data_IF_537494395278
#
_entry.id   IF_537494395278
#
_cell.length_a   1.000
_cell.length_b   1.000
_cell.length_c   1.000
_cell.angle_alpha   90.00
_cell.angle_beta   90.00
_cell.angle_gamma   90.00
#
_symmetry.space_group_name_H-M   'P 1'
#
loop_
_entity.id
_entity.type
_entity.pdbx_description
1 polymer ?
#
# COMPACT_ATOMS: atom_id res chain seq x y z
N UNK A 1 -9.09 -9.81 -21.59
CA UNK A 1 -7.88 -9.33 -20.35
C UNK A 1 -7.77 -10.82 -19.48
N UNK A 2 -6.53 -11.53 -19.32
CA UNK A 2 -6.58 -12.01 -17.80
C UNK A 2 -6.65 -11.80 -16.77
N UNK A 3 -7.59 -12.00 -15.91
CA UNK A 3 -7.84 -11.76 -14.47
C UNK A 3 -6.92 -12.19 -13.62
N UNK A 4 -5.87 -11.08 -13.36
CA UNK A 4 -4.37 -11.49 -12.20
C UNK A 4 -5.37 -11.25 -10.90
N UNK A 5 -5.22 -12.82 -10.34
CA UNK A 5 -5.47 -12.59 -8.87
C UNK A 5 -4.53 -11.89 -7.66
N UNK A 6 -4.74 -11.43 -6.90
CA UNK A 6 -4.17 -10.40 -5.85
C UNK A 6 -3.25 -11.56 -5.32
N UNK A 7 -1.93 -11.33 -5.52
CA UNK A 7 -0.84 -12.33 -4.92
C UNK A 7 -0.70 -11.96 -3.64
N UNK A 8 0.24 -13.20 -2.97
CA UNK A 8 -0.07 -12.95 -1.23
C UNK A 8 1.77 -13.45 -1.05
N UNK A 9 2.62 -12.25 -0.43
CA UNK A 9 3.62 -12.41 0.31
C UNK A 9 2.91 -12.80 1.48
N UNK A 10 3.39 -13.88 2.26
CA UNK A 10 4.09 -14.19 3.99
C UNK A 10 4.90 -13.52 4.14
N UNK A 11 5.14 -12.47 5.29
CA UNK A 11 6.40 -12.07 6.39
C UNK A 11 6.01 -12.76 7.22
N UNK A 12 7.06 -13.41 8.43
CA UNK A 12 7.46 -13.57 9.64
C UNK A 12 8.32 -12.34 10.08
N UNK A 13 8.26 -11.94 10.92
CA UNK A 13 9.04 -11.16 11.59
C UNK A 13 10.08 -12.25 12.58
N UNK A 14 11.17 -11.64 12.91
CA UNK A 14 11.53 -12.50 14.14
C UNK A 14 10.97 -12.01 15.64
N UNK A 15 11.36 -13.19 16.90
CA UNK A 15 10.28 -12.49 18.00
C UNK A 15 10.68 -11.63 18.65
N UNK A 16 10.21 -10.62 19.12
CA UNK A 16 10.62 -8.87 19.60
C UNK A 16 11.09 -9.49 21.17
N UNK A 17 11.71 -8.58 21.84
CA UNK A 17 12.24 -8.38 23.03
C UNK A 17 11.41 -8.79 24.01
N UNK A 18 10.02 -8.27 23.82
CA UNK A 18 8.88 -8.56 25.03
C UNK A 18 8.37 -10.29 24.97
N UNK A 19 8.24 -10.61 23.71
CA UNK A 19 8.04 -12.22 23.59
C UNK A 19 9.34 -13.14 23.99
N UNK A 20 10.40 -12.76 23.70
CA UNK A 20 11.61 -13.16 24.25
C UNK A 20 11.94 -12.74 26.45
N UNK A 21 11.16 -12.27 26.43
CA UNK A 21 11.35 -12.08 28.03
C UNK A 21 9.89 -12.49 28.69
N UNK A 22 9.23 -13.15 27.96
CA UNK A 22 8.19 -13.60 28.16
C UNK A 22 7.82 -15.66 28.45
N UNK A 23 9.19 -15.45 27.68
CA UNK A 23 9.55 -17.06 27.05
C UNK A 23 8.53 -18.07 26.36
N UNK A 24 8.06 -16.70 25.08
CA UNK A 24 7.18 -17.27 24.26
C UNK A 24 7.87 -18.63 23.47
N UNK A 25 7.19 -19.60 23.03
CA UNK A 25 7.47 -20.42 21.68
C UNK A 25 7.42 -19.90 20.33
N UNK A 26 8.06 -20.35 19.45
CA UNK A 26 7.19 -19.79 17.90
C UNK A 26 6.86 -21.05 17.60
N UNK A 27 5.40 -20.55 16.93
CA UNK A 27 4.55 -21.65 16.57
C UNK A 27 4.20 -21.57 15.08
N UNK A 28 5.29 -21.41 14.42
CA UNK A 28 5.06 -21.05 13.01
C UNK A 28 6.35 -22.03 12.51
N UNK A 29 6.74 -22.86 11.14
CA UNK A 29 7.18 -23.27 10.55
C UNK A 29 7.06 -23.43 9.22
N UNK A 30 8.40 -22.81 8.80
CA UNK A 30 8.29 -22.55 7.44
C UNK A 30 8.95 -23.82 6.48
N UNK A 31 7.92 -24.42 5.63
CA UNK A 31 9.25 -25.23 4.92
C UNK A 31 9.89 -24.97 3.84
N UNK A 32 11.15 -25.92 3.62
CA UNK A 32 12.30 -25.38 2.88
C UNK A 32 12.08 -25.45 1.55
N UNK A 33 12.13 -24.58 0.72
CA UNK A 33 12.63 -25.01 -1.09
C UNK A 33 10.46 -25.23 -1.58
N UNK A 34 9.44 -24.48 -0.74
CA UNK A 34 8.15 -24.63 -0.82
C UNK A 34 7.60 -23.62 -0.41
N UNK A 35 6.62 -22.44 -1.11
CA UNK A 35 6.18 -20.87 -0.47
C UNK A 35 4.88 -21.47 0.34
N UNK A 36 5.19 -22.50 1.38
CA UNK A 36 4.54 -22.88 2.33
C UNK A 36 5.06 -22.46 4.11
N UNK A 37 3.73 -22.78 4.84
CA UNK A 37 4.22 -22.52 6.24
C UNK A 37 3.12 -23.26 7.34
N UNK A 38 3.35 -23.99 7.77
CA UNK A 38 2.75 -24.88 9.12
C UNK A 38 2.28 -23.85 10.39
N UNK A 39 1.39 -23.54 11.03
CA UNK A 39 0.99 -23.22 11.95
C UNK A 39 0.40 -24.58 13.13
N UNK A 40 1.08 -24.33 14.26
CA UNK A 40 0.92 -25.45 15.36
C UNK A 40 1.05 -26.95 14.57
N UNK A 41 -0.25 -27.57 15.04
CA UNK A 41 0.91 -29.43 14.17
C UNK A 41 -0.30 -29.72 13.31
N UNK A 42 -0.93 -29.34 12.77
CA UNK A 42 -2.00 -29.78 11.77
C UNK A 42 -2.06 -28.81 10.73
N UNK A 43 -1.85 -27.50 10.46
CA UNK A 43 -2.82 -26.48 9.37
C UNK A 43 -1.70 -26.38 9.04
N UNK A 44 -1.65 -26.02 7.33
CA UNK A 44 -0.60 -25.54 6.03
C UNK A 44 -1.37 -24.78 5.68
N UNK A 45 -0.46 -23.66 5.02
CA UNK A 45 -1.23 -22.88 4.23
C UNK A 45 -0.14 -22.80 2.88
N UNK A 46 -0.28 -22.32 1.76
CA UNK A 46 0.80 -21.92 0.86
C UNK A 46 0.07 -20.41 0.17
N UNK A 47 1.51 -19.61 -0.41
CA UNK A 47 0.79 -18.60 -0.55
C UNK A 47 2.29 -18.24 -2.26
N UNK A 48 1.87 -17.08 -2.67
CA UNK A 48 2.66 -17.09 -3.34
C UNK A 48 4.66 -16.54 -3.31
N UNK A 49 4.50 -16.20 -2.30
CA UNK A 49 5.62 -16.08 -0.93
C UNK A 49 5.60 -16.24 0.45
N UNK A 50 7.02 -16.83 0.57
CA UNK A 50 6.81 -16.93 2.56
C UNK A 50 8.13 -16.77 2.77
N UNK A 51 8.50 -15.55 3.35
CA UNK A 51 9.94 -14.77 3.92
C UNK A 51 9.82 -15.57 5.17
N UNK A 52 10.63 -16.42 5.92
CA UNK A 52 10.85 -16.43 7.11
C UNK A 52 11.53 -15.48 7.95
N UNK A 53 11.65 -15.32 9.03
CA UNK A 53 12.41 -14.83 10.12
C UNK A 53 13.31 -13.67 9.98
N UNK A 54 14.21 -14.43 9.03
CA UNK A 54 16.08 -14.19 8.73
C UNK A 54 15.86 -13.66 7.83
N UNK A 55 14.71 -13.41 6.95
CA UNK A 55 14.63 -12.60 5.26
C UNK A 55 15.02 -11.03 5.45
N UNK A 56 16.26 -10.95 4.91
CA UNK A 56 16.58 -9.47 4.46
C UNK A 56 15.47 -8.08 3.93
N UNK A 57 14.92 -7.12 4.10
CA UNK A 57 14.38 -6.04 3.48
C UNK A 57 14.40 -5.66 1.87
N UNK A 58 15.76 -6.30 1.77
CA UNK A 58 16.68 -6.10 0.11
C UNK A 58 15.56 -7.44 -0.36
N UNK A 59 15.70 -8.19 0.28
CA UNK A 59 15.32 -10.05 -0.50
C UNK A 59 13.83 -9.81 -1.07
N UNK A 60 13.31 -9.16 0.21
CA UNK A 60 11.83 -8.96 0.31
C UNK A 60 11.29 -7.92 -1.01
N UNK A 61 11.84 -6.68 -0.78
CA UNK A 61 12.10 -6.11 -1.95
C UNK A 61 11.88 -6.35 -3.56
N UNK A 62 13.05 -6.62 -3.47
CA UNK A 62 13.64 -7.65 -4.73
C UNK A 62 12.10 -8.76 -5.65
N UNK A 63 12.22 -9.39 -4.66
CA UNK A 63 10.97 -10.74 -5.09
C UNK A 63 10.17 -9.90 -5.27
N UNK A 64 9.38 -9.23 -4.10
CA UNK A 64 8.04 -8.86 -4.57
C UNK A 64 7.42 -7.47 -4.79
N UNK A 65 8.14 -6.91 -4.69
CA UNK A 65 7.55 -5.21 -4.95
C UNK A 65 8.54 -4.83 -6.16
N UNK A 66 9.82 -5.13 -6.65
CA UNK A 66 10.57 -4.54 -7.83
C UNK A 66 10.02 -4.94 -9.31
N UNK A 67 9.17 -6.03 -8.95
CA UNK A 67 8.58 -6.17 -10.50
C UNK A 67 7.34 -5.35 -10.44
N UNK A 68 6.72 -4.87 -9.75
CA UNK A 68 5.59 -4.12 -9.37
C UNK A 68 5.73 -2.91 -10.04
N UNK A 69 7.18 -2.33 -9.52
CA UNK A 69 7.63 -0.79 -10.17
C UNK A 69 7.81 -0.77 -11.41
N UNK A 70 8.44 -2.02 -11.97
CA UNK A 70 8.34 -2.26 -13.98
C UNK A 70 7.04 -2.49 -14.56
N UNK A 71 5.74 -2.58 -13.42
CA UNK A 71 4.27 -2.57 -14.31
C UNK A 71 3.80 -0.83 -14.02
N UNK A 72 4.36 -0.66 -13.14
CA UNK A 72 4.00 0.97 -12.88
C UNK A 72 4.32 2.10 -13.94
N UNK A 73 5.75 1.61 -14.27
CA UNK A 73 6.06 1.94 -15.46
C UNK A 73 6.06 1.72 -16.94
N UNK A 74 5.54 0.45 -17.03
CA UNK A 74 4.74 0.14 -18.23
C UNK A 74 3.34 0.72 -18.19
N UNK A 75 2.90 1.73 -17.43
CA UNK A 75 1.53 2.18 -17.18
C UNK A 75 0.19 1.37 -16.47
N UNK A 76 0.78 0.56 -16.10
CA UNK A 76 0.03 -0.17 -14.61
C UNK A 76 -0.33 0.52 -13.75
N UNK A 77 -1.81 0.75 -13.20
CA UNK A 77 -2.19 0.75 -11.82
C UNK A 77 -1.53 -0.37 -10.96
N UNK A 78 -0.11 -0.17 -9.45
CA UNK A 78 0.04 -1.14 -8.52
C UNK A 78 -0.43 -0.52 -7.14
N UNK A 79 -0.52 -1.99 -6.69
CA UNK A 79 -0.54 -2.12 -5.17
C UNK A 79 -0.04 -2.98 -4.10
N UNK A 80 0.37 -2.53 -3.15
CA UNK A 80 0.78 -3.16 -2.09
C UNK A 80 0.52 -3.18 -0.96
N UNK A 81 -0.34 -3.87 -0.26
CA UNK A 81 -0.79 -3.71 1.04
C UNK A 81 -0.23 -4.24 2.03
N UNK A 82 0.21 -3.63 3.00
CA UNK A 82 0.77 -5.01 4.37
C UNK A 82 -0.43 -4.92 5.34
N UNK A 83 -0.73 -6.06 5.67
CA UNK A 83 -1.79 -6.41 6.67
C UNK A 83 -1.08 -7.41 7.67
N UNK A 84 -1.77 -7.52 9.02
CA UNK A 84 -1.64 -8.17 9.71
C UNK A 84 -1.90 -7.58 11.71
N UNK A 85 -1.46 -8.33 12.37
CA UNK A 85 -1.69 -7.66 13.69
C UNK A 85 -1.02 -6.60 13.77
N UNK A 86 -1.17 -6.12 14.85
CA UNK A 86 -0.43 -4.58 15.68
C UNK A 86 1.06 -4.94 16.15
N UNK A 87 1.88 -4.44 15.50
CA UNK A 87 3.40 -5.01 15.94
C UNK A 87 3.86 -6.23 15.28
N UNK A 88 3.18 -6.79 14.19
CA UNK A 88 3.69 -7.98 13.05
C UNK A 88 4.75 -7.35 12.17
N UNK A 89 4.76 -5.90 12.16
CA UNK A 89 6.11 -5.81 10.99
C UNK A 89 5.66 -5.56 9.60
N UNK A 90 4.18 -4.20 9.73
CA UNK A 90 3.44 -3.76 8.28
C UNK A 90 4.55 -2.46 8.62
N UNK A 91 4.41 -1.88 9.60
CA UNK A 91 5.23 -0.28 9.05
C UNK A 91 7.09 -0.30 9.21
N UNK A 92 7.08 -1.68 9.73
CA UNK A 92 8.54 -1.51 8.82
C UNK A 92 9.20 -2.39 7.71
N UNK A 93 8.21 -3.28 7.47
CA UNK A 93 8.31 -3.38 5.87
C UNK A 93 7.93 -2.35 5.02
N UNK A 94 6.68 -1.64 4.97
CA UNK A 94 6.78 -0.88 4.58
C UNK A 94 7.96 0.70 4.05
N UNK A 95 8.07 0.72 5.47
CA UNK A 95 9.44 2.22 5.57
C UNK A 95 8.36 2.95 5.77
N UNK A 96 8.40 3.30 6.46
CA UNK A 96 6.91 4.32 6.91
C UNK A 96 7.08 5.18 7.89
N UNK A 97 7.69 4.06 8.93
CA UNK A 97 8.54 4.70 10.30
C UNK A 97 9.24 5.64 10.18
N UNK A 98 9.10 6.77 11.04
CA UNK A 98 10.37 7.49 11.20
C UNK A 98 11.72 6.92 12.16
N UNK A 99 12.28 5.32 11.74
CA UNK A 99 13.19 5.52 12.42
C UNK A 99 14.74 5.61 12.05
N UNK A 100 15.68 6.48 13.06
CA UNK A 100 16.79 6.74 12.28
C UNK A 100 17.95 5.23 12.07
N UNK A 101 17.31 4.68 11.97
CA UNK A 101 17.67 3.43 11.41
C UNK A 101 18.55 3.03 9.64
N UNK A 102 19.48 2.75 9.58
CA UNK A 102 19.72 2.93 8.02
C UNK A 102 18.88 1.73 7.47
N UNK A 103 17.83 1.03 7.86
CA UNK A 103 17.09 -0.22 7.17
C UNK A 103 15.97 0.30 6.64
N UNK A 104 16.26 0.18 5.09
CA UNK A 104 15.54 1.08 4.41
C UNK A 104 13.85 -0.07 4.11
N UNK A 105 13.28 0.13 4.30
CA UNK A 105 12.03 -0.92 4.07
C UNK A 105 11.52 -0.91 2.30
N UNK A 106 10.70 -1.04 1.70
CA UNK A 106 9.77 -0.90 0.36
C UNK A 106 9.73 0.94 -0.09
N UNK A 107 9.09 1.26 0.42
CA UNK A 107 8.58 2.51 0.03
C UNK A 107 10.23 3.07 -0.63
N UNK A 108 11.26 3.77 0.57
CA UNK A 108 12.49 3.99 -0.07
C UNK A 108 13.26 3.42 -1.12
N UNK A 109 13.07 1.95 -1.19
CA UNK A 109 13.32 1.14 -2.49
C UNK A 109 13.00 1.51 -3.41
N UNK A 110 11.85 1.27 -3.74
CA UNK A 110 11.00 1.58 -4.49
C UNK A 110 11.09 3.06 -5.27
N UNK A 111 11.00 3.88 -4.51
CA UNK A 111 11.33 5.57 -5.10
C UNK A 111 13.12 5.34 -6.08
N UNK A 112 14.00 4.79 -5.56
CA UNK A 112 15.24 4.89 -5.89
C UNK A 112 15.34 4.11 -6.79
N UNK A 113 14.43 2.93 -7.60
CA UNK A 113 14.43 2.10 -8.60
C UNK A 113 13.83 3.06 -9.53
N UNK A 114 12.18 3.47 -8.97
CA UNK A 114 11.19 3.76 -9.91
C UNK A 114 12.35 5.28 -10.72
N UNK A 115 13.12 6.19 -10.02
CA UNK A 115 13.45 7.35 -10.76
C UNK A 115 14.48 6.80 -11.51
N UNK A 116 15.31 5.31 -10.97
CA UNK A 116 16.76 4.68 -11.68
C UNK A 116 15.98 4.42 -13.25
N UNK A 117 14.97 3.72 -13.03
CA UNK A 117 14.36 3.26 -14.41
C UNK A 117 13.40 4.66 -15.44
N UNK A 118 13.26 5.20 -14.64
CA UNK A 118 12.38 6.45 -15.43
C UNK A 118 13.98 6.98 -16.30
N UNK A 119 14.87 7.13 -15.53
CA UNK A 119 16.30 7.94 -16.15
C UNK A 119 16.69 6.94 -16.88
N UNK A 120 16.93 5.54 -17.51
CA UNK A 120 16.67 4.94 -18.15
C UNK A 120 16.14 4.56 -19.27
N UNK A 121 14.95 4.78 -19.08
CA UNK A 121 13.62 5.00 -20.54
C UNK A 121 13.91 5.85 -21.04
N UNK A 122 14.07 7.43 -20.23
CA UNK A 122 14.18 8.78 -20.86
C UNK A 122 16.07 8.47 -21.87
N UNK A 123 16.94 7.77 -21.25
CA UNK A 123 18.06 7.64 -22.06
C UNK A 123 17.69 6.66 -23.41
N UNK A 124 16.58 5.70 -23.50
CA UNK A 124 16.34 5.16 -24.64
C UNK A 124 15.55 5.88 -25.13
N UNK A 125 14.44 6.33 -24.76
CA UNK A 125 13.23 7.02 -25.53
C UNK A 125 13.21 8.50 -25.09
N UNK A 126 13.90 9.68 -25.76
CA UNK A 126 14.45 10.99 -25.41
C UNK A 126 13.19 11.43 -25.65
N UNK A 127 12.24 10.97 -26.37
CA UNK A 127 10.77 11.58 -26.78
C UNK A 127 9.39 11.53 -25.30
N UNK A 128 10.02 10.71 -24.49
CA UNK A 128 8.95 10.64 -23.26
C UNK A 128 9.23 11.78 -22.28
N UNK A 129 8.57 12.23 -22.37
CA UNK A 129 8.45 13.56 -20.86
C UNK A 129 7.72 12.19 -19.50
N UNK A 130 8.28 12.35 -18.18
CA UNK A 130 7.71 11.56 -17.17
C UNK A 130 7.36 12.89 -15.96
N UNK A 131 6.62 12.92 -15.69
CA UNK A 131 6.05 13.93 -14.28
C UNK A 131 5.55 12.78 -13.35
N UNK A 132 6.15 12.73 -12.08
CA UNK A 132 6.13 11.99 -10.91
C UNK A 132 5.08 13.32 -9.91
N UNK A 133 4.22 12.82 -9.66
CA UNK A 133 3.39 13.21 -8.30
C UNK A 133 3.62 12.34 -6.71
N UNK A 134 3.21 12.82 -5.79
CA UNK A 134 2.84 12.09 -4.67
C UNK A 134 1.57 12.98 -3.74
N UNK A 135 0.48 12.01 -3.28
CA UNK A 135 -0.24 11.97 -2.28
C UNK A 135 0.24 11.35 -0.88
N UNK A 136 0.34 11.31 0.33
CA UNK A 136 -0.08 10.67 1.34
C UNK A 136 -1.41 11.00 2.18
N UNK A 137 -2.13 9.87 2.39
CA UNK A 137 -3.38 10.00 3.44
C UNK A 137 -3.22 8.77 4.24
N UNK A 138 -3.70 9.62 5.74
CA UNK A 138 -4.24 8.66 6.78
C UNK A 138 -5.91 8.52 6.73
N UNK A 139 -6.64 7.25 6.95
CA UNK A 139 -7.99 6.75 7.18
C UNK A 139 -8.09 6.91 8.61
N UNK A 140 -8.10 7.54 9.43
CA UNK A 140 -8.67 7.09 10.97
C UNK A 140 -10.21 7.30 10.87
N UNK A 141 -10.79 6.55 11.95
CA UNK A 141 -12.05 6.01 12.28
C UNK A 141 -12.88 6.95 11.21
N UNK A 142 -13.14 6.51 9.90
CA UNK A 142 -13.57 6.70 8.43
C UNK A 142 -13.79 8.36 8.20
N UNK A 143 -12.41 8.92 8.80
CA UNK A 143 -12.23 10.48 8.67
C UNK A 143 -10.74 10.32 7.68
N UNK A 144 -11.12 11.05 6.73
CA UNK A 144 -9.81 11.11 5.71
C UNK A 144 -8.73 12.36 6.03
N UNK A 145 -7.62 12.82 6.10
CA UNK A 145 -6.63 13.12 6.47
C UNK A 145 -5.63 13.44 5.39
N UNK A 146 -5.19 14.31 4.88
CA UNK A 146 -4.00 14.58 3.74
C UNK A 146 -2.55 14.59 4.94
N UNK A 147 -1.90 14.04 4.95
CA UNK A 147 -0.90 13.99 5.67
C UNK A 147 0.57 14.94 4.92
N UNK A 148 0.17 15.47 3.64
CA UNK A 148 1.01 16.59 3.23
C UNK A 148 0.19 18.03 3.46
N UNK A 149 -0.47 18.05 4.21
CA UNK A 149 -1.17 19.26 4.41
C UNK A 149 -1.70 19.22 6.27
N UNK A 150 -0.79 20.09 6.63
CA UNK A 150 -1.13 20.25 8.36
C UNK A 150 -2.22 20.56 8.46
N UNK A 151 -3.04 21.39 7.47
CA UNK A 151 -4.18 22.53 8.05
C UNK A 151 -5.05 21.29 7.73
N UNK A 152 -5.16 20.26 7.04
CA UNK A 152 -6.75 18.72 6.71
C UNK A 152 -6.72 18.89 8.42
N UNK A 153 -5.97 17.96 9.09
CA UNK A 153 -6.72 17.75 10.66
C UNK A 153 -7.66 18.94 11.03
N UNK A 154 -7.35 20.25 11.52
CA UNK A 154 -7.61 21.34 11.82
C UNK A 154 -8.84 21.87 10.81
N UNK A 155 -8.79 21.70 9.74
CA UNK A 155 -10.37 21.71 9.04
C UNK A 155 -11.22 20.91 9.19
N UNK A 156 -10.55 19.60 9.21
CA UNK A 156 -11.90 18.96 9.73
C UNK A 156 -12.32 18.69 10.90
N UNK A 157 -11.59 19.58 11.56
CA UNK A 157 -12.25 19.48 13.11
C UNK A 157 -13.15 20.94 13.48
N UNK A 158 -13.18 21.55 12.28
CA UNK A 158 -14.01 22.82 12.76
C UNK A 158 -15.34 22.68 11.63
N UNK A 159 -15.39 21.46 10.86
CA UNK A 159 -16.72 20.76 10.11
C UNK A 159 -16.25 21.02 8.63
N UNK A 160 -15.49 21.86 8.15
CA UNK A 160 -14.42 21.77 7.04
C UNK A 160 -13.92 20.50 6.22
N UNK A 161 -14.67 19.25 6.15
CA UNK A 161 -14.27 18.43 5.53
C UNK A 161 -14.08 18.72 3.46
N UNK A 162 -12.59 19.18 3.26
CA UNK A 162 -11.92 19.44 1.92
C UNK A 162 -11.79 18.22 0.90
N UNK A 163 -11.68 16.91 2.09
CA UNK A 163 -11.44 15.44 1.36
C UNK A 163 -12.74 14.68 0.96
N UNK A 164 -12.83 14.31 -0.12
CA UNK A 164 -14.24 13.53 -0.52
C UNK A 164 -13.88 12.83 -1.55
N UNK A 165 -14.33 11.50 -1.79
CA UNK A 165 -13.78 10.51 -2.45
C UNK A 165 -15.19 10.69 -3.38
N UNK A 166 -14.92 11.13 -4.63
CA UNK A 166 -15.78 11.44 -5.67
C UNK A 166 -15.50 9.97 -7.01
N UNK A 167 -16.68 9.76 -7.75
CA UNK A 167 -16.99 9.02 -9.19
C UNK A 167 -16.99 9.89 -9.97
N UNK A 168 -16.57 9.26 -11.26
CA UNK A 168 -16.60 9.93 -12.39
C UNK A 168 -17.54 9.59 -13.13
N UNK A 169 -17.82 10.00 -14.08
CA UNK A 169 -18.60 9.64 -15.39
C UNK A 169 -18.59 7.96 -15.77
N UNK A 170 -17.33 7.45 -16.15
CA UNK A 170 -17.08 5.89 -16.12
C UNK A 170 -16.59 5.11 -15.19
N UNK A 171 -16.92 5.83 -13.78
CA UNK A 171 -17.00 4.86 -12.75
C UNK A 171 -15.51 4.91 -12.16
N UNK A 172 -15.17 5.78 -12.48
CA UNK A 172 -13.42 5.85 -11.82
C UNK A 172 -13.59 6.65 -10.55
N UNK A 173 -13.05 5.92 -9.53
CA UNK A 173 -12.78 6.97 -8.29
C UNK A 173 -11.69 8.08 -8.13
N UNK A 174 -12.04 8.86 -7.99
CA UNK A 174 -10.72 10.23 -7.65
C UNK A 174 -11.43 11.14 -6.13
N UNK A 175 -9.82 11.63 -5.76
CA UNK A 175 -10.36 12.09 -4.31
C UNK A 175 -10.20 13.56 -4.83
N UNK A 176 -11.52 14.40 -4.55
CA UNK A 176 -11.07 16.16 -4.25
C UNK A 176 -10.70 16.56 -3.15
N UNK A 177 -9.88 17.78 -3.37
CA UNK A 177 -9.12 18.29 -2.13
C UNK A 177 -7.61 17.62 -1.82
N UNK A 178 -7.58 16.78 -2.27
CA UNK A 178 -5.99 16.13 -1.78
C UNK A 178 -5.28 16.92 -2.39
N UNK A 179 -4.02 17.53 -1.88
CA UNK A 179 -2.93 17.85 -2.11
C UNK A 179 -2.15 16.83 -2.86
N UNK A 180 -1.78 17.14 -4.40
CA UNK A 180 -1.12 16.36 -4.96
C UNK A 180 0.53 16.98 -4.85
N UNK A 181 1.51 16.73 -4.48
CA UNK A 181 3.10 17.55 -4.67
C UNK A 181 3.64 17.04 -5.92
N UNK A 182 4.28 17.52 -6.37
CA UNK A 182 5.08 17.00 -7.97
C UNK A 182 6.73 17.15 -6.93
N UNK A 183 7.01 16.20 -7.66
CA UNK A 183 8.37 15.90 -7.41
C UNK A 183 9.69 15.36 -8.75
N UNK A 184 10.65 15.79 -8.84
CA UNK A 184 11.50 15.85 -9.64
C UNK A 184 12.64 14.94 -9.75
N UNK A 185 12.72 14.53 -8.43
CA UNK A 185 14.08 13.41 -7.97
C UNK A 185 13.58 12.56 -6.87
N UNK A 186 14.51 11.29 -6.35
CA UNK A 186 14.38 10.73 -5.11
C UNK A 186 14.45 11.42 -3.93
N UNK A 187 15.10 12.29 -3.47
CA UNK A 187 15.50 13.13 -2.67
C UNK A 187 14.30 13.37 -1.73
N UNK A 188 13.75 14.71 -3.37
CA UNK A 188 12.16 14.88 -2.75
C UNK A 188 10.87 13.98 -2.23
N UNK A 189 11.02 13.02 -3.05
CA UNK A 189 10.01 12.14 -2.90
C UNK A 189 9.96 11.33 -1.62
N UNK A 190 11.24 11.14 -0.63
CA UNK A 190 11.85 10.56 0.60
C UNK A 190 11.16 11.86 0.99
N UNK A 191 11.69 12.86 1.22
CA UNK A 191 11.30 14.07 1.85
C UNK A 191 9.68 14.28 1.81
N UNK A 192 9.08 13.89 1.29
CA UNK A 192 7.27 14.08 1.30
C UNK A 192 6.89 12.39 2.39
N UNK A 193 7.73 11.28 1.85
CA UNK A 193 7.56 10.38 3.00
C UNK A 193 7.83 10.55 4.01
N UNK A 194 9.01 11.15 4.58
CA UNK A 194 9.53 11.38 5.85
C UNK A 194 8.66 12.88 6.58
N UNK A 195 8.57 14.12 5.92
CA UNK A 195 7.27 15.03 5.99
C UNK A 195 5.68 14.27 6.71
N UNK A 196 5.43 13.32 5.68
CA UNK A 196 3.59 12.79 5.75
C UNK A 196 4.58 11.81 7.36
N UNK A 197 4.92 10.88 7.42
CA UNK A 197 5.22 10.21 8.48
C UNK A 197 5.86 10.94 9.73
N UNK A 198 6.39 12.11 9.65
CA UNK A 198 6.65 12.52 10.65
C UNK A 198 5.26 13.37 11.39
N UNK A 199 4.22 13.92 10.61
CA UNK A 199 2.84 14.50 10.78
C UNK A 199 2.11 13.43 11.89
N UNK A 200 2.49 12.28 11.09
CA UNK A 200 1.70 10.44 11.48
C UNK A 200 1.80 10.75 12.51
N UNK A 201 3.06 10.38 12.91
CA UNK A 201 3.59 10.28 14.25
C UNK A 201 3.17 11.28 15.54
N UNK A 202 3.46 12.93 15.00
CA UNK A 202 3.06 13.61 16.16
C UNK A 202 1.50 13.62 16.52
N UNK A 203 0.79 13.27 15.49
CA UNK A 203 -0.38 12.98 15.85
C UNK A 203 -0.67 12.32 16.96
N UNK A 204 0.25 11.32 16.68
CA UNK A 204 0.15 9.80 17.32
C UNK A 204 0.43 9.77 19.04
N UNK A 205 1.75 10.58 19.07
CA UNK A 205 1.57 10.97 20.02
C UNK A 205 0.65 12.04 21.20
N UNK A 206 0.18 12.70 20.51
CA UNK A 206 -0.68 13.59 21.04
C UNK A 206 -2.12 12.78 21.44
N UNK A 207 -2.58 11.66 20.90
CA UNK A 207 -3.54 10.98 20.91
C UNK A 207 -3.28 9.55 21.68
N UNK A 208 -2.13 9.44 21.84
CA UNK A 208 -1.26 7.65 22.82
C UNK A 208 -1.29 6.84 20.65
N UNK A 209 0.32 6.07 20.73
CA UNK A 209 0.46 5.55 20.15
C UNK A 209 -0.47 5.02 18.78
N UNK A 210 -0.94 6.11 18.02
CA UNK A 210 -2.08 5.61 16.79
C UNK A 210 -1.42 4.99 15.48
N UNK A 211 0.12 4.38 15.37
CA UNK A 211 0.22 4.29 13.75
C UNK A 211 -0.59 2.74 13.35
N UNK A 212 -0.69 2.41 14.32
CA UNK A 212 -1.43 1.21 14.53
C UNK A 212 -2.75 0.62 14.32
N UNK A 213 -3.78 1.89 14.53
CA UNK A 213 -4.79 2.32 14.75
C UNK A 213 -5.44 3.62 13.54
N UNK A 214 -4.55 3.75 12.68
CA UNK A 214 -5.20 4.06 11.07
C UNK A 214 -4.31 3.85 9.93
N UNK A 215 -5.16 3.79 8.48
CA UNK A 215 -4.42 2.72 7.67
C UNK A 215 -4.04 4.01 6.57
N UNK A 216 -2.75 4.29 6.32
CA UNK A 216 -2.14 5.18 5.66
C UNK A 216 -1.67 4.11 4.50
N UNK A 217 -1.99 5.60 3.31
CA UNK A 217 -2.04 5.28 1.70
C UNK A 217 -0.82 6.36 1.47
N UNK A 218 0.30 5.67 0.86
CA UNK A 218 1.21 6.59 0.19
C UNK A 218 1.39 6.72 -1.39
N UNK A 219 0.35 7.58 -2.44
CA UNK A 219 0.56 7.37 -3.38
C UNK A 219 1.54 8.06 -4.58
N UNK A 220 2.15 7.41 -5.28
CA UNK A 220 3.22 7.56 -6.30
C UNK A 220 2.06 8.03 -7.59
N UNK A 221 2.00 8.81 -8.07
CA UNK A 221 0.91 8.75 -9.41
C UNK A 221 2.30 9.35 -10.70
N UNK A 222 2.38 8.47 -11.86
CA UNK A 222 3.14 8.40 -12.84
C UNK A 222 2.42 9.26 -14.07
N UNK A 223 2.91 10.04 -14.46
CA UNK A 223 2.23 10.63 -15.50
C UNK A 223 3.34 10.49 -17.07
N UNK A 224 2.90 9.88 -17.85
CA UNK A 224 3.82 10.14 -19.38
C UNK A 224 3.39 10.20 -20.45
N UNK A 225 4.23 10.95 -21.09
CA UNK A 225 3.64 11.64 -22.22
C UNK A 225 4.83 11.56 -23.24
N UNK A 226 4.33 11.00 -24.51
CA UNK A 226 5.38 10.84 -25.43
C UNK A 226 4.94 11.93 -26.33
N UNK A 227 6.13 12.71 -26.89
CA UNK A 227 6.36 13.57 -28.39
C UNK A 227 6.73 13.29 -28.98
N UNK A 228 5.90 12.82 -30.62
CA UNK A 228 5.90 12.31 -31.80
C UNK A 228 6.32 13.91 -32.04
N UNK A 229 7.84 13.78 -32.71
CA UNK A 229 8.30 14.76 -33.41
C UNK A 229 8.17 14.32 -34.86
N UNK A 230 7.03 15.05 -35.89
CA UNK A 230 6.99 14.62 -36.84
C UNK A 230 8.13 14.98 -37.74
N UNK A 231 8.59 14.21 -38.23
CA UNK A 231 9.76 14.25 -39.19
C UNK A 231 9.80 16.07 -39.91
N UNK A 232 10.55 16.62 -39.64
CA UNK A 232 11.18 17.54 -40.50
C UNK A 232 11.33 17.44 -42.28
N UNK A 233 9.91 17.55 -42.89
CA UNK A 233 10.09 17.23 -44.43
C UNK A 233 11.01 18.48 -44.63
N UNK A 234 12.30 18.41 -44.82
CA UNK A 234 13.37 19.17 -45.29
C UNK A 234 13.40 20.17 -46.54
N UNK A 235 11.93 19.76 -47.52
CA UNK A 235 11.76 20.39 -48.67
C UNK A 235 10.73 20.92 -48.53
N UNK A 236 10.10 21.69 -47.98
CA UNK A 236 8.70 22.51 -47.81
C UNK A 236 8.89 23.73 -46.58
N UNK A 237 9.04 25.19 -47.45
CA UNK A 237 8.94 25.73 -46.43
C UNK A 237 8.04 26.66 -45.31
N UNK A 238 7.14 24.99 -44.79
CA UNK A 238 6.11 25.17 -43.59
C UNK A 238 6.26 25.81 -42.83
N UNK A 239 5.60 26.31 -42.12
CA UNK A 239 5.63 26.86 -40.55
C UNK A 239 6.16 25.56 -39.53
N UNK A 240 7.00 25.70 -38.42
CA UNK A 240 7.17 25.14 -37.70
C UNK A 240 6.31 23.57 -37.42
N UNK A 241 6.35 22.34 -37.50
CA UNK A 241 5.54 21.33 -37.16
C UNK A 241 5.26 21.11 -35.71
N UNK A 242 3.68 21.25 -35.59
CA UNK A 242 2.89 21.31 -34.59
C UNK A 242 3.37 19.49 -33.68
N UNK A 243 4.11 19.62 -32.89
CA UNK A 243 4.49 18.83 -32.23
C UNK A 243 3.42 18.23 -31.59
N UNK A 244 3.10 16.91 -32.07
CA UNK A 244 1.90 16.05 -31.81
C UNK A 244 2.29 15.20 -30.73
N UNK A 245 1.05 15.15 -29.41
CA UNK A 245 1.03 14.71 -28.23
C UNK A 245 0.55 13.46 -28.87
N UNK A 246 1.43 12.21 -28.24
CA UNK A 246 0.92 10.80 -27.50
C UNK A 246 -0.33 11.14 -26.47
N UNK A 247 -1.11 9.75 -26.15
CA UNK A 247 -2.01 10.17 -25.22
C UNK A 247 -0.82 10.36 -23.86
N UNK A 248 -1.93 11.04 -23.08
CA UNK A 248 -0.93 10.87 -21.66
C UNK A 248 -1.37 9.53 -20.97
N UNK A 249 -0.56 9.06 -20.59
CA UNK A 249 -0.83 7.41 -19.70
C UNK A 249 -0.59 8.12 -18.63
N UNK A 250 -1.40 7.31 -17.49
CA UNK A 250 -1.47 7.79 -15.75
C UNK A 250 -1.38 6.30 -15.36
N UNK A 251 -0.30 6.28 -14.14
CA UNK A 251 0.00 5.12 -13.27
C UNK A 251 -0.12 5.48 -12.05
N UNK A 252 -0.90 4.46 -11.55
CA UNK A 252 -0.79 5.43 -9.46
C UNK A 252 0.09 3.98 -8.97
N UNK A 253 0.85 4.10 -8.29
CA UNK A 253 1.47 3.43 -7.53
C UNK A 253 0.82 3.25 -5.78
N UNK A 254 -0.15 2.35 -4.75
CA UNK A 254 -0.65 2.49 -3.79
C UNK A 254 0.42 1.71 -2.90
N UNK A 255 1.22 2.32 -1.91
CA UNK A 255 1.61 1.69 -1.15
C UNK A 255 0.89 2.02 0.38
N UNK A 256 0.07 0.87 0.58
CA UNK A 256 -0.69 0.94 1.80
C UNK A 256 -0.68 0.09 3.07
N UNK A 257 -0.13 0.70 4.18
CA UNK A 257 0.44 0.23 5.53
C UNK A 257 -1.19 0.72 6.49
N UNK A 258 -1.61 -0.86 6.15
CA UNK A 258 -2.67 -1.21 7.37
C UNK A 258 -3.07 -0.67 9.01
N UNK A 259 -4.05 -0.37 9.41
CA UNK A 259 -4.14 -0.92 11.06
C UNK A 259 -4.27 -2.36 11.26
N UNK A 260 -3.63 -2.39 12.45
CA UNK A 260 -3.67 -3.86 13.25
C UNK A 260 -5.03 -4.32 12.69
N UNK A 261 -5.08 -5.74 12.65
CA UNK A 261 -6.31 -6.32 12.31
C UNK A 261 -6.74 -6.96 14.09
N UNK A 262 -5.94 -6.59 15.50
CA UNK A 262 -6.11 -7.30 16.28
C UNK A 262 -7.66 -7.22 17.23
N UNK A 263 -8.53 -8.01 17.88
CA UNK A 263 -9.75 -8.33 18.79
C UNK A 263 -9.69 -7.23 19.86
N UNK A 264 -10.52 -6.40 19.84
CA UNK A 264 -10.76 -5.41 20.87
C UNK A 264 -11.13 -6.22 22.50
N UNK A 265 -11.14 -7.33 22.36
CA UNK A 265 -11.44 -8.70 23.78
C UNK A 265 -10.14 -8.13 24.55
N UNK A 266 -8.86 -8.29 23.34
CA UNK A 266 -7.28 -8.41 24.12
C UNK A 266 -6.64 -6.88 24.45
N UNK A 267 -7.38 -5.92 24.23
CA UNK A 267 -6.72 -4.64 24.59
C UNK A 267 -7.75 -4.10 25.62
N UNK A 268 -8.31 -4.59 26.14
CA UNK A 268 -9.05 -3.74 27.35
C UNK A 268 -9.63 -2.45 26.90
N UNK A 269 -10.20 -2.03 25.84
CA UNK A 269 -10.13 -0.80 25.37
C UNK A 269 -11.80 -0.45 25.98
N UNK A 270 -12.02 0.61 26.42
CA UNK A 270 -13.32 1.17 26.63
C UNK A 270 -13.36 2.46 26.40
N UNK A 271 -14.67 3.02 26.21
CA UNK A 271 -15.11 4.03 25.30
C UNK A 271 -14.92 4.50 23.89
N UNK A 272 -14.02 5.82 24.02
CA UNK A 272 -13.92 5.89 22.34
C UNK A 272 -12.41 5.30 21.55
N UNK A 273 -12.08 4.71 22.51
CA UNK A 273 -10.82 3.47 22.36
C UNK A 273 -11.69 2.39 21.57
N UNK A 274 -13.03 1.83 21.97
CA UNK A 274 -13.95 0.86 21.49
C UNK A 274 -14.32 0.84 20.17
N UNK A 275 -14.64 2.13 20.12
CA UNK A 275 -15.23 2.64 18.95
C UNK A 275 -14.33 2.78 17.85
N UNK A 276 -13.18 3.20 17.94
CA UNK A 276 -11.80 3.60 17.01
C UNK A 276 -11.67 2.20 16.68
N UNK A 277 -11.29 0.54 17.87
CA UNK A 277 -10.97 -0.81 17.04
C UNK A 277 -12.31 -1.27 16.86
N UNK A 278 -13.38 -0.61 16.57
CA UNK A 278 -14.61 -1.28 15.59
C UNK A 278 -14.49 -0.82 14.58
N UNK A 279 -14.16 0.69 14.26
CA UNK A 279 -14.47 1.07 13.13
C UNK A 279 -12.69 0.38 12.09
N UNK A 280 -11.44 0.79 12.44
CA UNK A 280 -10.60 -0.34 12.51
C UNK A 280 -11.02 -1.60 11.60
N UNK A 281 -11.89 -2.60 12.48
CA UNK A 281 -12.22 -3.76 11.97
C UNK A 281 -13.23 -4.30 11.25
N UNK A 282 -13.92 -2.72 10.78
CA UNK A 282 -15.07 -2.95 10.05
C UNK A 282 -14.30 -2.48 8.90
N UNK A 283 -13.58 -1.71 8.81
CA UNK A 283 -12.65 -1.11 7.46
C UNK A 283 -11.93 -2.66 6.66
N UNK A 284 -11.37 -3.14 7.67
CA UNK A 284 -10.54 -4.60 7.61
C UNK A 284 -11.43 -5.80 7.43
N UNK A 285 -12.67 -5.80 7.76
CA UNK A 285 -13.97 -6.85 7.27
C UNK A 285 -14.07 -6.60 5.53
N UNK A 286 -14.50 -5.05 5.35
CA UNK A 286 -15.26 -4.71 4.27
C UNK A 286 -13.95 -5.16 3.37
N UNK A 287 -12.64 -4.38 3.22
CA UNK A 287 -11.68 -4.70 2.24
C UNK A 287 -11.12 -7.17 2.21
N UNK A 288 -11.61 -7.58 3.40
CA UNK A 288 -11.49 -9.19 3.55
C UNK A 288 -12.65 -8.98 2.28
N UNK A 289 -14.18 -9.24 2.22
CA UNK A 289 -15.02 -8.96 1.55
C UNK A 289 -15.13 -8.89 0.24
N UNK A 290 -14.47 -7.59 0.08
CA UNK A 290 -13.83 -7.29 -1.48
C UNK A 290 -13.03 -8.17 -2.06
N UNK A 291 -12.10 -8.40 -0.83
CA UNK A 291 -10.47 -9.54 -1.80
C UNK A 291 -11.36 -11.34 -2.23
N UNK A 292 -12.06 -11.40 -0.77
CA UNK A 292 -12.91 -12.53 -1.59
C UNK A 292 -13.99 -12.86 -2.67
N UNK A 293 -14.64 -11.23 -2.69
CA UNK A 293 -15.53 -11.40 -3.54
C UNK A 293 -14.66 -11.17 -5.11
N UNK A 294 -13.46 -11.05 -5.37
CA UNK A 294 -13.02 -11.13 -6.18
C UNK A 294 -12.26 -11.83 -6.63
N UNK A 295 -11.70 -12.66 -5.52
CA UNK A 295 -10.71 -13.90 -5.93
C UNK A 295 -12.14 -15.12 -6.42
N UNK A 296 -13.03 -15.44 -5.95
CA UNK A 296 -14.00 -16.28 -6.28
C UNK A 296 -14.42 -16.25 -7.81
N UNK A 297 -14.10 -16.82 -8.66
CA UNK A 297 -14.24 -16.81 -9.69
C UNK A 297 -15.67 -18.05 -10.22
N UNK A 298 -16.38 -18.82 -9.03
CA UNK A 298 -16.94 -19.92 -8.84
C UNK A 298 -18.40 -18.96 -8.58
N UNK A 299 -18.40 -18.15 -7.58
CA UNK A 299 -19.00 -17.26 -7.75
C UNK A 299 -19.85 -15.87 -8.11
N UNK A 300 -20.35 -15.87 -9.40
CA UNK A 300 -20.73 -15.15 -10.09
C UNK A 300 -21.26 -13.84 -8.95
N UNK A 301 -20.51 -13.27 -8.34
CA UNK A 301 -20.84 -12.25 -7.58
C UNK A 301 -21.07 -10.95 -8.19
N UNK A 302 -22.03 -10.68 -7.91
CA UNK A 302 -22.94 -9.50 -9.44
C UNK A 302 -22.36 -8.17 -8.91
N UNK A 303 -22.21 -7.83 -7.57
CA UNK A 303 -21.60 -6.62 -7.77
C UNK A 303 -20.76 -6.73 -6.05
N UNK A 304 -19.27 -6.11 -6.23
CA UNK A 304 -18.33 -6.12 -5.03
C UNK A 304 -19.04 -5.04 -4.42
N UNK A 305 -18.59 -5.39 -3.10
CA UNK A 305 -19.09 -4.44 -2.17
C UNK A 305 -17.69 -2.95 -1.44
N UNK A 306 -17.37 -2.51 -2.38
CA UNK A 306 -16.86 -1.50 -2.12
C UNK A 306 -16.87 -0.20 -1.30
N UNK A 307 -18.21 0.14 -1.40
CA UNK A 307 -18.95 0.98 -0.23
C UNK A 307 -18.82 0.74 0.95
N UNK A 308 -18.71 -0.65 1.25
CA UNK A 308 -18.64 -1.10 2.68
C UNK A 308 -17.55 -0.06 3.84
N UNK A 309 -16.75 0.59 3.32
CA UNK A 309 -16.04 1.42 3.79
C UNK A 309 -15.16 2.57 2.72
N UNK A 310 -14.54 3.66 3.55
CA UNK A 310 -13.95 4.23 2.70
C UNK A 310 -12.52 3.81 1.95
N UNK A 311 -11.95 2.92 3.29
CA UNK A 311 -10.93 1.79 2.78
C UNK A 311 -10.72 1.57 1.29
N UNK A 312 -12.01 0.49 1.44
CA UNK A 312 -12.11 -0.37 0.52
C UNK A 312 -12.92 0.33 -1.20
N UNK A 313 -13.72 1.73 -0.79
CA UNK A 313 -13.40 3.24 -1.75
C UNK A 313 -12.18 3.38 -2.68
N UNK A 314 -11.32 3.66 -1.78
CA UNK A 314 -10.03 4.38 -2.03
C UNK A 314 -8.90 3.36 -2.78
N UNK A 315 -9.15 2.06 -2.41
CA UNK A 315 -8.69 0.26 -2.83
C UNK A 315 -9.32 0.12 -3.97
N UNK A 316 -10.62 1.16 -4.35
CA UNK A 316 -11.22 0.44 -5.95
C UNK A 316 -10.46 0.25 -7.14
N UNK A 317 -10.08 1.34 -7.44
CA UNK A 317 -8.92 1.00 -8.57
C UNK A 317 -8.05 -0.01 -8.17
N UNK A 318 -7.83 -0.39 -7.88
CA UNK A 318 -6.35 -1.02 -6.87
C UNK A 318 -7.00 -3.08 -6.83
N UNK A 319 -8.05 -3.13 -6.09
CA UNK A 319 -8.63 -3.91 -6.12
C UNK A 319 -9.46 -4.63 -6.94
N UNK A 320 -9.03 -4.86 -8.00
CA UNK A 320 -9.96 -5.76 -9.68
C UNK A 320 -9.42 -4.25 -10.58
N UNK A 321 -10.27 -4.64 -12.03
CA UNK A 321 -9.97 -4.13 -13.44
C UNK A 321 -8.12 -4.14 -13.09
N UNK A 322 -7.47 -3.18 -14.05
CA UNK A 322 -6.06 -3.03 -14.90
C UNK A 322 -5.61 -2.76 -13.34
N UNK A 323 -5.76 -3.53 -12.44
CA UNK A 323 -4.41 -2.95 -11.47
C UNK A 323 -3.56 -4.66 -11.18
N UNK A 324 -2.34 -4.20 -10.85
CA UNK A 324 -1.36 -5.64 -10.05
C UNK A 324 -1.29 -5.04 -8.62
N UNK A 325 -1.59 -6.52 -7.87
CA UNK A 325 -1.94 -6.15 -6.57
C UNK A 325 -1.08 -7.24 -5.92
N UNK A 326 -0.67 -6.95 -4.94
CA UNK A 326 0.44 -7.73 -3.62
C UNK A 326 -0.44 -7.16 -2.25
N UNK A 327 -0.58 -8.54 -1.91
CA UNK A 327 -0.88 -8.49 -0.06
C UNK A 327 0.25 -8.85 0.37
N UNK A 328 0.73 -7.68 1.30
CA UNK A 328 2.40 -8.78 2.21
C UNK A 328 1.41 -8.87 3.68
N UNK A 329 1.18 -9.97 3.74
CA UNK A 329 0.99 -10.26 5.12
C UNK A 329 1.86 -10.69 6.45
N UNK A 330 2.14 -10.05 6.93
CA UNK A 330 3.12 -9.57 8.16
C UNK A 330 2.35 -10.39 9.54
N UNK A 331 3.21 -11.27 10.10
CA UNK A 331 2.94 -12.02 11.36
C UNK A 331 3.93 -12.29 12.29
N UNK A 332 3.44 -12.30 13.70
CA UNK A 332 4.73 -12.92 14.76
C UNK A 332 4.73 -14.34 14.82
N UNK A 333 5.69 -15.18 14.97
CA UNK A 333 5.85 -16.31 15.38
C UNK A 333 5.57 -16.79 16.68
N UNK A 334 5.04 -16.11 17.62
CA UNK A 334 5.04 -16.00 19.13
C UNK A 334 3.53 -16.89 19.05
N UNK A 335 3.73 -18.19 19.81
CA UNK A 335 2.50 -18.87 20.60
C UNK A 335 1.60 -17.53 21.28
N UNK A 336 2.24 -16.85 22.15
CA UNK A 336 0.89 -15.79 22.46
C UNK A 336 0.12 -15.13 21.49
N UNK A 337 0.73 -15.25 20.08
CA UNK A 337 0.05 -14.56 19.14
C UNK A 337 -0.45 -15.28 17.90
N UNK A 338 -0.92 -16.64 18.68
CA UNK A 338 -1.19 -18.25 17.62
C UNK A 338 -2.52 -17.48 16.73
N UNK A 339 -3.60 -17.23 17.51
CA UNK A 339 -4.88 -17.03 17.27
C UNK A 339 -4.56 -16.25 16.07
N UNK A 340 -3.45 -14.67 16.57
CA UNK A 340 -4.09 -13.59 16.06
C UNK A 340 -2.98 -13.61 14.25
N UNK A 341 -1.84 -14.52 14.38
CA UNK A 341 -1.33 -14.91 13.26
C UNK A 341 -2.57 -16.00 12.34
N UNK A 342 -3.13 -17.04 13.17
CA UNK A 342 -3.85 -17.92 12.20
C UNK A 342 -5.21 -17.04 11.67
N UNK A 343 -5.77 -15.83 12.17
CA UNK A 343 -6.18 -15.55 11.61
C UNK A 343 -5.75 -14.31 10.07
N UNK A 344 -4.93 -13.49 10.39
CA UNK A 344 -4.23 -13.39 9.03
C UNK A 344 -3.50 -14.11 7.75
N UNK A 345 -3.16 -15.43 8.29
CA UNK A 345 -2.71 -16.33 7.57
C UNK A 345 -4.47 -17.01 6.84
N UNK A 346 -5.44 -17.12 7.66
CA UNK A 346 -6.87 -17.35 6.64
C UNK A 346 -7.63 -15.89 6.09
N UNK A 347 -7.07 -15.29 6.25
CA UNK A 347 -7.33 -14.04 5.56
C UNK A 347 -6.50 -14.02 4.53
N UNK A 348 -5.21 -14.36 4.86
CA UNK A 348 -4.18 -13.96 3.72
C UNK A 348 -4.42 -14.82 2.50
N UNK A 349 -5.08 -16.25 2.66
CA UNK A 349 -5.25 -17.35 1.65
C UNK A 349 -6.80 -17.09 1.42
N UNK A 350 -7.67 -16.00 1.80
CA UNK A 350 -8.65 -15.97 0.83
C UNK A 350 -8.56 -14.02 -0.45
N UNK A 351 -7.33 -14.02 -0.04
CA UNK A 351 -6.48 -13.01 -1.05
C UNK A 351 -6.39 -14.04 -2.45
#
# INVERSE_FOLDING_TARGET
MTSTSVRVALRVRPLNNKETLQNCSECLIVIPDAPQILIGNDKSFTFDYVFPSDTEQEEVFQECASPLIDKMVEGYNVTILAYGQTGSGKTYSMGTAVDGSNIQGIIPRAITKLFADLHERKEQNPFYEFEVYVSFLELYNEDLIDLLNPQSRENNKKGKNDLMIREDANGQIYLSGVKEVQVSNPDELLGQLQKGSLYRTVASTDMNMVSSRSHAIFSVILKQTGIESLEENKENDDPPAQKSLTPKVTSKFHFVDLAGSERLKRTNSIGDRAKEGIAINGSLLALGNVICALGDESRKVTHIPYRDSKLTRLLQDSLGGNSQTLMLACVSPSDSNFMETLNTLKYANRA
#
